data_IF_975027249862
#
_entry.id   IF_975027249862
#
_cell.length_a   1.000
_cell.length_b   1.000
_cell.length_c   1.000
_cell.angle_alpha   90.00
_cell.angle_beta   90.00
_cell.angle_gamma   90.00
#
_symmetry.space_group_name_H-M   'P 1'
#
loop_
_entity.id
_entity.type
_entity.pdbx_description
1 polymer ?
#
# COMPACT_ATOMS: atom_id res chain seq x y z
N UNK A 1 -11.44 -10.93 -20.66
CA UNK A 1 -11.23 -9.92 -19.88
C UNK A 1 -10.06 -9.50 -19.26
N UNK A 2 -9.41 -7.96 -19.43
CA UNK A 2 -8.59 -7.79 -18.32
C UNK A 2 -8.49 -8.00 -16.96
N UNK A 3 -7.72 -8.23 -16.67
CA UNK A 3 -7.80 -8.94 -15.66
C UNK A 3 -7.22 -8.21 -14.50
N UNK A 4 -6.60 -6.93 -14.83
CA UNK A 4 -5.56 -5.36 -14.58
C UNK A 4 -6.26 -4.64 -15.14
N UNK A 5 -6.90 -3.78 -14.22
CA UNK A 5 -7.05 -2.19 -14.75
C UNK A 5 -6.80 -1.11 -14.03
N UNK A 6 -6.23 0.10 -14.69
CA UNK A 6 -5.04 0.99 -13.43
C UNK A 6 -6.31 2.22 -13.82
N UNK A 7 -6.61 3.16 -13.31
CA UNK A 7 -7.48 4.09 -13.68
C UNK A 7 -7.02 5.62 -13.32
N UNK A 8 -6.72 6.50 -14.13
CA UNK A 8 -5.84 7.43 -13.97
C UNK A 8 -7.00 8.88 -13.41
N UNK A 9 -7.28 8.94 -12.09
CA UNK A 9 -8.45 9.02 -11.93
C UNK A 9 -8.68 9.09 -10.12
N UNK A 10 -9.56 9.54 -8.82
CA UNK A 10 -9.51 9.58 -8.09
C UNK A 10 -10.36 8.14 -7.52
N UNK A 11 -10.02 7.41 -6.00
CA UNK A 11 -10.93 6.23 -5.87
C UNK A 11 -12.48 6.85 -5.50
N UNK A 12 -12.63 8.49 -5.20
CA UNK A 12 -13.86 9.09 -4.48
C UNK A 12 -14.89 8.74 -6.33
N UNK A 13 -14.26 8.44 -7.14
CA UNK A 13 -14.99 8.68 -8.47
C UNK A 13 -15.47 7.01 -8.54
N UNK A 14 -15.30 6.16 -8.06
CA UNK A 14 -14.97 4.93 -8.51
C UNK A 14 -16.58 4.34 -9.04
N UNK A 15 -17.97 4.85 -8.43
CA UNK A 15 -18.94 4.24 -9.30
C UNK A 15 -19.25 4.37 -10.95
N UNK A 16 -18.10 5.28 -11.53
CA UNK A 16 -17.82 5.73 -12.60
C UNK A 16 -17.71 4.40 -13.56
N UNK A 17 -16.76 3.78 -12.90
CA UNK A 17 -15.49 2.72 -13.33
C UNK A 17 -16.63 1.00 -13.36
N UNK A 18 -17.53 0.63 -12.32
CA UNK A 18 -18.37 -0.70 -12.13
C UNK A 18 -17.44 -1.52 -11.93
N UNK A 19 -16.22 -1.37 -10.81
CA UNK A 19 -15.52 -2.04 -10.55
C UNK A 19 -16.15 -3.30 -9.55
N UNK A 20 -15.87 -4.62 -9.24
CA UNK A 20 -16.80 -5.72 -8.83
C UNK A 20 -15.72 -5.28 -7.19
N UNK A 21 -16.42 -5.88 -6.36
CA UNK A 21 -15.93 -5.49 -4.45
C UNK A 21 -14.67 -6.57 -4.52
N UNK A 22 -13.97 -6.00 -3.59
CA UNK A 22 -12.79 -6.82 -3.44
C UNK A 22 -12.60 -7.99 -2.11
N UNK A 23 -11.74 -9.15 -2.71
CA UNK A 23 -11.24 -9.77 -1.27
C UNK A 23 -10.30 -8.71 -0.22
N UNK A 24 -9.21 -8.20 -1.31
CA UNK A 24 -8.24 -7.61 -0.47
C UNK A 24 -8.28 -6.27 -0.61
N UNK A 25 -8.22 -5.46 0.28
CA UNK A 25 -7.81 -4.14 -0.21
C UNK A 25 -6.19 -3.89 0.56
N UNK A 26 -5.44 -3.51 -0.80
CA UNK A 26 -3.80 -3.41 0.00
C UNK A 26 -3.61 -2.23 -0.88
N UNK A 27 -2.89 -1.19 0.03
CA UNK A 27 -2.57 -0.26 -0.56
C UNK A 27 -1.48 0.88 0.64
N UNK A 28 -0.95 1.72 -0.44
CA UNK A 28 -0.23 2.35 0.41
C UNK A 28 -0.69 3.80 0.60
N UNK A 29 -1.08 4.72 1.78
CA UNK A 29 -1.85 6.04 1.65
C UNK A 29 -0.69 6.75 1.38
N UNK A 30 -0.82 8.02 1.45
CA UNK A 30 0.08 9.38 1.56
C UNK A 30 0.13 9.65 3.08
N UNK A 31 1.77 9.67 3.45
CA UNK A 31 1.92 9.74 4.69
C UNK A 31 1.43 11.29 4.69
N UNK A 32 0.85 11.94 5.15
CA UNK A 32 0.64 13.24 5.51
C UNK A 32 1.16 13.34 7.06
N UNK A 33 2.40 14.00 6.29
CA UNK A 33 3.14 14.04 8.14
C UNK A 33 3.62 15.35 8.22
N UNK A 34 3.01 16.05 7.45
CA UNK A 34 3.17 17.57 7.60
C UNK A 34 4.99 18.09 7.55
N UNK A 35 4.89 18.75 8.57
CA UNK A 35 6.30 19.49 8.73
C UNK A 35 7.46 18.08 9.53
N UNK A 36 6.90 16.95 9.83
CA UNK A 36 7.76 15.78 10.25
C UNK A 36 8.14 14.74 9.13
N UNK A 37 7.95 15.06 7.81
CA UNK A 37 7.97 14.21 6.75
C UNK A 37 9.61 13.94 6.55
N UNK A 38 10.19 13.26 7.18
CA UNK A 38 11.60 12.91 6.79
C UNK A 38 11.75 12.26 5.13
N UNK A 39 12.66 12.63 5.08
CA UNK A 39 13.46 12.54 3.56
C UNK A 39 14.00 10.81 3.86
N UNK A 40 13.26 10.18 2.77
CA UNK A 40 14.05 8.66 3.37
C UNK A 40 15.32 8.28 1.97
N UNK A 41 15.51 9.51 0.88
CA UNK A 41 16.98 9.54 0.24
C UNK A 41 17.77 10.24 1.38
N UNK A 42 19.24 9.59 1.09
CA UNK A 42 20.30 10.13 1.90
C UNK A 42 21.15 11.22 1.23
N UNK A 43 20.84 11.79 0.10
CA UNK A 43 20.74 12.64 -0.81
C UNK A 43 20.53 14.13 0.01
N UNK A 44 19.44 14.04 0.65
CA UNK A 44 18.81 15.23 1.50
C UNK A 44 19.73 15.32 2.75
N UNK A 45 20.69 14.58 2.89
CA UNK A 45 21.28 14.79 4.15
C UNK A 45 23.09 15.21 3.59
N UNK A 46 23.45 15.12 2.65
CA UNK A 46 24.55 14.66 2.24
C UNK A 46 24.66 16.75 1.60
N UNK A 47 25.65 17.11 2.64
CA UNK A 47 25.84 19.05 2.79
C UNK A 47 24.64 19.53 3.62
N UNK A 48 23.84 18.42 4.19
CA UNK A 48 23.33 19.42 5.19
C UNK A 48 23.60 20.63 5.69
N UNK A 49 22.72 21.47 5.51
CA UNK A 49 23.07 23.00 5.74
C UNK A 49 22.18 23.28 7.08
N UNK A 50 21.85 23.04 7.94
CA UNK A 50 21.41 23.04 8.89
C UNK A 50 22.26 22.82 10.10
N UNK A 51 22.96 23.63 11.46
CA UNK A 51 23.20 23.06 12.55
C UNK A 51 22.86 22.10 12.76
N UNK A 52 21.89 21.00 12.29
CA UNK A 52 21.26 19.89 13.11
C UNK A 52 21.57 18.28 11.44
N UNK A 53 22.28 18.96 10.48
CA UNK A 53 22.88 18.08 9.26
C UNK A 53 21.27 17.87 8.58
N UNK A 54 20.49 18.08 8.75
CA UNK A 54 19.36 18.14 7.73
C UNK A 54 19.45 19.48 6.87
N UNK A 55 19.05 18.47 5.33
CA UNK A 55 19.01 19.11 4.32
C UNK A 55 17.92 20.19 4.39
N UNK A 56 17.54 21.25 3.68
CA UNK A 56 16.32 22.22 3.21
C UNK A 56 15.30 21.88 3.08
N UNK A 57 15.47 20.64 2.58
CA UNK A 57 14.49 19.60 2.04
C UNK A 57 14.22 18.82 2.95
N UNK A 58 14.36 18.75 4.06
CA UNK A 58 13.64 18.14 5.47
C UNK A 58 12.41 18.96 5.47
N UNK A 59 11.37 17.94 6.02
CA UNK A 59 9.89 18.84 6.31
C UNK A 59 9.13 19.10 4.99
N UNK A 60 9.72 19.01 3.97
CA UNK A 60 9.12 19.78 2.90
C UNK A 60 8.29 18.46 2.30
N UNK A 61 6.98 18.53 1.78
CA UNK A 61 6.35 17.74 1.38
C UNK A 61 6.49 17.04 0.09
N UNK A 62 6.26 15.43 -0.15
CA UNK A 62 6.90 15.23 -1.42
C UNK A 62 5.82 15.21 -2.57
N UNK A 63 4.48 15.57 -2.27
CA UNK A 63 3.85 15.55 -3.44
C UNK A 63 2.28 16.44 -3.23
N UNK A 64 2.38 17.26 -3.94
CA UNK A 64 1.06 17.93 -3.55
C UNK A 64 -0.43 17.43 -3.22
N UNK A 65 -0.79 15.63 -3.90
CA UNK A 65 -1.61 15.60 -3.37
C UNK A 65 -1.70 14.75 -2.17
N UNK A 66 -0.66 14.87 -1.52
CA UNK A 66 -0.91 14.83 -0.28
C UNK A 66 -1.93 15.54 1.04
N UNK A 67 -2.39 16.88 0.57
CA UNK A 67 -3.34 17.72 0.96
C UNK A 67 -4.58 17.08 0.82
N UNK A 68 -4.95 16.46 -0.51
CA UNK A 68 -6.38 16.32 -0.83
C UNK A 68 -6.46 14.63 -0.18
N UNK A 69 -6.13 13.92 0.30
CA UNK A 69 -6.18 12.65 0.64
C UNK A 69 -7.24 12.89 2.29
N UNK A 70 -8.50 12.40 2.05
CA UNK A 70 -9.26 12.40 3.09
C UNK A 70 -9.48 11.26 3.46
N UNK A 71 -8.71 10.78 4.94
CA UNK A 71 -8.60 9.36 5.32
C UNK A 71 -9.99 8.57 5.52
N UNK A 72 -11.33 9.88 6.15
CA UNK A 72 -12.28 9.58 6.58
C UNK A 72 -13.23 8.33 5.01
N UNK A 73 -12.88 9.70 3.92
CA UNK A 73 -13.40 9.11 2.98
C UNK A 73 -13.11 8.25 2.07
N UNK A 74 -11.93 7.75 2.39
CA UNK A 74 -10.51 6.60 2.16
C UNK A 74 -11.49 5.50 2.42
N UNK A 75 -11.88 5.43 3.99
CA UNK A 75 -12.57 4.40 4.70
C UNK A 75 -13.79 4.07 4.86
N UNK A 76 -14.83 5.46 4.57
CA UNK A 76 -15.92 4.79 3.73
C UNK A 76 -15.70 3.92 1.88
N UNK A 77 -15.04 4.76 1.29
CA UNK A 77 -14.44 3.65 0.02
C UNK A 77 -14.30 2.39 0.10
N UNK A 78 -13.13 2.01 0.79
CA UNK A 78 -12.82 1.27 1.16
C UNK A 78 -13.32 -0.08 2.06
N UNK A 79 -14.38 -0.12 2.87
CA UNK A 79 -15.72 -0.26 3.58
C UNK A 79 -16.64 -0.51 2.89
N UNK A 80 -17.26 -0.28 1.75
CA UNK A 80 -18.43 -0.10 0.91
C UNK A 80 -18.04 -0.96 -0.32
N UNK A 81 -16.51 -1.43 -0.53
CA UNK A 81 -15.44 -1.78 -1.89
C UNK A 81 -15.25 -3.20 -1.24
N UNK A 82 -15.03 -4.08 -0.21
CA UNK A 82 -14.67 -5.01 0.35
C UNK A 82 -16.16 -5.80 0.14
N UNK A 83 -16.15 -7.15 -0.10
CA UNK A 83 -17.06 -8.52 -0.37
C UNK A 83 -18.05 -8.11 0.91
N UNK A 84 -19.13 -8.74 1.24
CA UNK A 84 -19.72 -9.06 2.44
C UNK A 84 -19.03 -10.31 3.24
N UNK A 85 -19.30 -10.24 3.96
CA UNK A 85 -18.48 -11.18 5.20
C UNK A 85 -19.20 -12.47 4.84
N UNK A 86 -18.77 -13.81 4.45
CA UNK A 86 -19.68 -14.98 4.34
C UNK A 86 -19.68 -15.59 5.55
N UNK A 87 -20.89 -16.73 5.63
CA UNK A 87 -21.48 -17.40 6.62
C UNK A 87 -20.09 -17.99 7.63
N UNK A 88 -19.45 -18.56 6.20
CA UNK A 88 -17.97 -19.24 7.10
C UNK A 88 -17.12 -18.77 7.93
N UNK A 89 -16.39 -19.04 8.58
CA UNK A 89 -15.08 -18.32 8.99
C UNK A 89 -13.83 -18.74 8.55
N UNK A 90 -13.29 -17.54 8.69
CA UNK A 90 -11.51 -17.63 7.64
C UNK A 90 -11.95 -17.54 6.05
N UNK A 91 -12.59 -17.16 5.48
CA UNK A 91 -12.85 -16.21 4.41
C UNK A 91 -13.25 -15.17 4.26
N UNK A 92 -13.29 -14.44 5.09
CA UNK A 92 -13.78 -12.28 5.46
C UNK A 92 -13.34 -12.15 4.34
N UNK A 93 -13.23 -10.83 3.68
CA UNK A 93 -12.67 -9.32 3.18
C UNK A 93 -11.64 -8.86 4.56
N UNK A 94 -10.88 -8.43 4.05
CA UNK A 94 -9.57 -7.69 5.02
C UNK A 94 -9.58 -6.49 4.12
N UNK A 95 -8.08 -5.61 4.56
CA UNK A 95 -7.91 -4.29 4.08
C UNK A 95 -6.04 -4.33 4.65
N UNK A 96 -5.49 -4.36 3.93
CA UNK A 96 -3.89 -3.83 4.67
C UNK A 96 -3.38 -2.70 4.09
N UNK A 97 -3.44 -1.75 5.17
CA UNK A 97 -2.69 0.03 4.53
C UNK A 97 -1.37 0.04 5.39
N UNK A 98 -0.45 0.51 4.36
CA UNK A 98 0.75 0.79 4.43
C UNK A 98 0.36 2.26 4.36
N UNK A 99 0.97 2.53 5.97
CA UNK A 99 0.97 4.08 6.89
C UNK A 99 1.94 4.14 7.53
N UNK A 100 2.01 5.72 8.19
CA UNK A 100 3.26 6.16 9.25
C UNK A 100 2.84 5.46 10.63
N UNK A 101 3.28 4.97 11.38
CA UNK A 101 2.85 4.91 13.04
C UNK A 101 1.77 5.58 13.61
N UNK A 102 1.51 6.85 13.53
CA UNK A 102 0.82 7.47 14.31
C UNK A 102 -0.52 7.27 13.32
N UNK A 103 -0.09 7.28 12.21
CA UNK A 103 -1.53 7.33 11.17
C UNK A 103 -2.32 5.99 11.57
N UNK A 104 -1.38 4.76 12.05
CA UNK A 104 -2.41 3.50 12.55
C UNK A 104 -3.49 4.02 13.46
N UNK A 105 -3.29 4.91 14.49
CA UNK A 105 -4.28 5.35 15.44
C UNK A 105 -5.52 5.97 14.99
N UNK A 106 -5.59 6.83 13.41
CA UNK A 106 -6.61 7.48 12.95
C UNK A 106 -7.19 6.15 12.28
N UNK A 107 -6.59 5.09 11.66
CA UNK A 107 -7.23 4.54 10.79
C UNK A 107 -7.78 3.11 11.55
N UNK A 108 -7.19 3.11 12.99
CA UNK A 108 -8.10 1.86 13.87
C UNK A 108 -9.71 3.00 14.24
N UNK A 109 -9.82 3.77 14.89
CA UNK A 109 -10.73 4.98 15.07
C UNK A 109 -11.44 4.93 13.93
N UNK A 110 -10.98 5.09 12.68
CA UNK A 110 -12.34 5.50 11.41
C UNK A 110 -12.54 3.84 10.95
N UNK A 111 -11.65 2.72 11.01
CA UNK A 111 -12.11 1.66 10.63
C UNK A 111 -13.28 1.31 12.39
N UNK A 112 -13.22 1.34 13.22
CA UNK A 112 -14.46 1.02 14.40
C UNK A 112 -15.73 1.77 13.37
N UNK A 113 -15.53 3.18 13.38
CA UNK A 113 -16.85 4.12 12.48
C UNK A 113 -17.04 3.35 11.62
N UNK A 114 -16.43 2.68 10.42
CA UNK A 114 -17.14 1.89 9.18
C UNK A 114 -16.92 0.34 9.32
N UNK A 115 -17.16 0.30 10.77
CA UNK A 115 -17.50 -1.36 10.92
C UNK A 115 -16.17 -2.34 10.22
N UNK A 116 -15.06 -1.85 10.87
CA UNK A 116 -13.83 -2.87 10.19
C UNK A 116 -12.77 -2.23 11.67
N UNK A 117 -13.68 -3.42 12.70
CA UNK A 117 -13.45 -3.25 14.09
C UNK A 117 -12.23 -4.11 14.96
N UNK A 118 -11.88 -4.60 14.37
CA UNK A 118 -10.54 -5.75 14.38
C UNK A 118 -9.36 -5.30 13.63
N UNK A 119 -8.22 -5.08 14.15
CA UNK A 119 -7.03 -4.84 13.55
C UNK A 119 -5.69 -5.69 14.00
N UNK A 120 -4.48 -5.96 13.03
CA UNK A 120 -3.69 -6.56 13.43
C UNK A 120 -2.39 -5.33 12.95
N UNK A 121 -1.36 -4.98 14.37
CA UNK A 121 -0.56 -4.22 13.31
C UNK A 121 0.42 -4.91 12.58
N UNK A 122 1.38 -4.40 11.93
CA UNK A 122 2.12 -5.30 10.69
C UNK A 122 3.36 -4.09 11.10
N UNK A 123 4.62 -5.05 11.05
CA UNK A 123 5.72 -4.40 10.92
C UNK A 123 6.93 -4.66 9.47
N UNK A 124 7.41 -4.33 8.73
CA UNK A 124 7.88 -4.62 7.60
C UNK A 124 9.49 -4.01 8.06
N UNK A 125 10.81 -5.20 7.89
CA UNK A 125 11.64 -4.70 8.48
C UNK A 125 12.51 -4.63 7.01
N UNK A 126 13.03 -3.67 6.93
CA UNK A 126 14.10 -3.51 5.17
C UNK A 126 15.38 -3.79 6.30
N UNK A 127 15.93 -4.49 5.44
CA UNK A 127 17.51 -4.49 5.72
C UNK A 127 18.56 -4.04 4.76
N UNK A 128 18.18 -2.88 4.16
CA UNK A 128 18.21 -1.68 3.20
C UNK A 128 18.06 -0.55 3.30
N UNK A 129 18.56 0.73 2.54
CA UNK A 129 18.02 2.14 2.37
C UNK A 129 17.27 2.58 4.20
N UNK A 130 18.14 2.76 5.23
CA UNK A 130 17.39 2.75 6.40
C UNK A 130 16.84 4.52 6.47
N UNK A 131 15.67 5.00 6.84
CA UNK A 131 15.18 6.32 6.66
C UNK A 131 15.73 6.74 8.09
N UNK A 132 15.91 8.28 7.79
CA UNK A 132 16.74 8.99 8.89
C UNK A 132 15.71 9.10 9.40
N UNK A 133 15.39 9.21 10.71
CA UNK A 133 14.95 9.77 12.13
C UNK A 133 15.36 10.78 12.87
N UNK A 134 16.29 10.83 13.16
CA UNK A 134 17.03 11.85 14.19
C UNK A 134 18.61 11.95 12.94
N UNK A 135 19.31 12.98 12.47
CA UNK A 135 20.68 12.87 11.91
C UNK A 135 21.56 13.31 13.22
N UNK A 136 21.31 14.13 14.01
CA UNK A 136 22.23 14.28 15.28
C UNK A 136 22.18 13.54 16.36
N UNK A 137 21.40 12.53 16.40
CA UNK A 137 21.01 11.29 16.97
C UNK A 137 21.36 10.35 16.95
N UNK A 138 22.05 10.12 15.21
CA UNK A 138 22.41 8.85 14.43
C UNK A 138 20.84 7.68 14.79
N UNK A 139 19.59 8.17 14.49
CA UNK A 139 18.59 7.15 14.59
C UNK A 139 18.53 7.17 13.03
N UNK A 140 18.63 5.95 12.85
CA UNK A 140 17.86 5.61 11.72
C UNK A 140 16.51 4.56 11.71
N UNK A 141 15.79 4.31 10.84
CA UNK A 141 14.63 3.92 11.15
C UNK A 141 14.55 2.63 9.59
N UNK A 142 14.64 1.39 9.95
CA UNK A 142 14.45 0.40 9.03
C UNK A 142 13.53 -0.41 8.86
N UNK A 143 12.34 0.26 9.55
CA UNK A 143 10.45 -0.73 9.72
C UNK A 143 9.62 0.44 8.83
N UNK A 144 8.89 -0.01 8.12
CA UNK A 144 7.27 0.14 7.52
C UNK A 144 6.63 -0.33 8.10
N UNK A 145 5.37 0.21 8.37
CA UNK A 145 4.14 0.00 9.26
C UNK A 145 2.99 -0.43 8.37
N UNK A 146 2.57 -1.14 8.51
CA UNK A 146 0.88 -1.68 8.25
C UNK A 146 -0.01 -1.94 8.80
N UNK A 147 -1.31 -1.59 8.60
CA UNK A 147 -2.72 -2.10 9.62
C UNK A 147 -3.54 -2.73 9.07
N UNK A 148 -3.74 -4.14 9.58
CA UNK A 148 -4.82 -4.79 8.65
C UNK A 148 -5.78 -4.69 9.64
N UNK A 149 -6.84 -4.44 8.91
CA UNK A 149 -8.17 -4.21 9.21
C UNK A 149 -9.15 -5.27 9.10
N UNK A 150 -10.31 -5.73 9.47
CA UNK A 150 -11.28 -6.67 9.37
C UNK A 150 -12.19 -6.30 10.25
N UNK A 151 -13.31 -6.63 9.77
CA UNK A 151 -14.96 -6.64 10.34
C UNK A 151 -14.55 -7.52 11.58
N UNK A 152 -15.93 -8.45 11.98
CA UNK A 152 -16.17 -9.44 12.89
C UNK A 152 -15.54 -10.91 12.35
N UNK A 153 -15.37 -11.23 11.58
CA UNK A 153 -14.95 -13.08 11.15
C UNK A 153 -13.85 -12.77 10.30
N UNK A 154 -12.64 -13.60 10.64
CA UNK A 154 -11.87 -14.13 10.62
C UNK A 154 -11.42 -13.95 9.41
N UNK A 155 -10.34 -13.36 8.41
CA UNK A 155 -9.82 -13.22 7.07
C UNK A 155 -9.86 -14.76 6.61
N UNK A 156 -9.87 -14.48 5.02
CA UNK A 156 -8.93 -15.38 4.43
C UNK A 156 -7.40 -15.90 4.91
N UNK A 157 -6.89 -16.53 4.81
CA UNK A 157 -6.01 -16.97 5.47
C UNK A 157 -4.71 -18.20 5.23
N UNK A 158 -4.68 -18.03 3.79
CA UNK A 158 -3.05 -19.25 3.18
C UNK A 158 -1.96 -19.22 3.84
N UNK A 159 -1.54 -19.88 4.65
CA UNK A 159 -0.44 -19.85 4.97
C UNK A 159 0.07 -21.25 5.65
N UNK A 160 -1.01 -22.74 4.92
CA UNK A 160 -0.50 -24.24 5.52
C UNK A 160 -0.31 -24.52 7.11
N UNK A 161 -1.49 -23.91 7.23
CA UNK A 161 -1.10 -24.37 9.01
C UNK A 161 0.02 -23.56 9.76
N UNK A 162 0.55 -22.64 9.01
CA UNK A 162 1.93 -22.33 9.62
C UNK A 162 1.87 -20.98 10.21
N UNK A 163 2.73 -20.73 11.49
CA UNK A 163 2.71 -19.54 11.73
C UNK A 163 3.05 -18.25 10.93
N UNK A 164 2.40 -16.95 11.14
CA UNK A 164 3.18 -16.02 10.30
C UNK A 164 3.08 -14.75 11.12
N UNK A 165 4.63 -14.76 11.57
CA UNK A 165 4.98 -13.00 12.60
C UNK A 165 4.39 -11.79 11.68
N UNK A 166 3.70 -10.93 12.81
CA UNK A 166 3.22 -9.70 12.35
C UNK A 166 4.62 -8.52 12.17
N UNK A 167 5.85 -9.18 12.27
CA UNK A 167 7.14 -8.69 11.96
C UNK A 167 7.67 -9.34 10.43
N UNK A 168 7.79 -9.22 9.40
CA UNK A 168 8.33 -9.94 8.03
C UNK A 168 9.04 -9.03 7.71
N UNK A 169 10.22 -9.41 6.62
CA UNK A 169 11.20 -8.78 6.07
C UNK A 169 10.39 -8.17 4.71
N UNK A 170 11.46 -7.23 4.94
CA UNK A 170 10.89 -6.51 3.23
C UNK A 170 12.04 -6.46 2.33
N UNK A 171 12.44 -7.19 1.70
CA UNK A 171 13.13 -7.66 0.53
C UNK A 171 13.47 -6.83 -0.51
N UNK A 172 14.21 -6.35 -0.58
CA UNK A 172 14.71 -4.98 -1.72
C UNK A 172 14.33 -5.70 -3.43
N UNK A 173 13.44 -5.34 -3.92
CA UNK A 173 13.08 -5.72 -5.22
C UNK A 173 13.74 -4.80 -6.11
N UNK A 174 14.33 -5.49 -6.89
CA UNK A 174 15.24 -5.18 -7.85
C UNK A 174 15.22 -5.43 -9.16
N UNK A 175 13.89 -6.35 -9.71
CA UNK A 175 13.38 -6.72 -10.73
C UNK A 175 12.60 -5.68 -11.36
N UNK A 176 11.65 -5.05 -10.43
CA UNK A 176 10.34 -4.14 -11.57
C UNK A 176 11.24 -2.89 -11.20
N UNK A 177 10.80 -1.81 -12.27
CA UNK A 177 11.23 -0.60 -12.44
C UNK A 177 11.22 0.01 -12.15
N UNK A 178 11.93 1.03 -11.48
CA UNK A 178 11.66 1.91 -9.75
C UNK A 178 10.61 3.40 -11.35
N UNK A 179 9.54 3.23 -10.66
CA UNK A 179 8.56 4.88 -11.17
C UNK A 179 7.98 5.59 -10.19
N UNK A 180 8.29 5.29 -9.30
CA UNK A 180 7.65 5.90 -8.08
C UNK A 180 8.60 6.11 -6.98
N UNK A 181 8.67 7.41 -6.01
CA UNK A 181 10.17 6.97 -5.21
C UNK A 181 10.08 6.72 -3.90
N UNK A 182 8.71 6.07 -3.73
CA UNK A 182 8.17 5.18 -2.10
C UNK A 182 7.60 3.56 -2.88
N UNK A 183 7.59 3.64 -3.67
CA UNK A 183 7.18 2.35 -4.47
C UNK A 183 7.47 0.95 -3.38
N UNK A 184 6.58 0.28 -3.53
CA UNK A 184 6.42 -0.78 -2.77
C UNK A 184 7.53 -2.19 -3.18
N UNK A 185 7.93 -2.71 -2.39
CA UNK A 185 8.35 -4.21 -2.91
C UNK A 185 7.31 -4.96 -3.59
N UNK A 186 7.24 -5.97 -4.64
CA UNK A 186 6.29 -6.53 -5.76
C UNK A 186 6.48 -7.93 -4.56
N UNK A 187 7.36 -8.15 -3.90
CA UNK A 187 7.84 -9.31 -3.16
C UNK A 187 6.82 -9.33 -1.83
N UNK A 188 6.63 -8.36 -1.42
CA UNK A 188 6.25 -8.42 -0.06
C UNK A 188 4.45 -8.29 -0.20
N UNK A 189 4.19 -7.33 -1.46
CA UNK A 189 2.92 -7.36 -1.97
C UNK A 189 2.55 -8.74 -2.34
N UNK A 190 3.03 -9.65 -3.00
CA UNK A 190 2.66 -10.71 -3.60
C UNK A 190 2.98 -11.72 -2.24
N UNK A 191 3.87 -11.73 -1.22
CA UNK A 191 2.93 -12.29 -0.09
C UNK A 191 1.87 -11.88 0.54
N UNK A 192 1.59 -10.75 0.69
CA UNK A 192 0.20 -10.56 1.21
C UNK A 192 -0.97 -10.77 0.63
N UNK A 193 -0.83 -10.92 -0.76
CA UNK A 193 -2.07 -11.27 -1.93
C UNK A 193 -2.16 -12.69 -1.50
N UNK A 194 -1.07 -13.47 -1.37
CA UNK A 194 -1.03 -14.75 -1.13
C UNK A 194 -1.60 -15.60 -0.16
N UNK A 195 -1.41 -14.97 1.35
CA UNK A 195 -2.20 -15.18 2.37
C UNK A 195 -3.56 -14.58 2.35
N UNK A 196 -4.15 -13.50 1.77
CA UNK A 196 -5.40 -13.05 1.97
C UNK A 196 -6.46 -13.73 1.23
N UNK A 197 -5.96 -14.06 -0.27
CA UNK A 197 -6.75 -14.25 -0.90
C UNK A 197 -6.37 -15.43 -2.00
N UNK A 198 -7.92 -16.01 -2.60
CA UNK A 198 -7.27 -17.23 -3.08
C UNK A 198 -6.96 -16.77 -5.49
N UNK A 199 -6.64 -17.54 -6.21
CA UNK A 199 -6.46 -17.26 -7.43
C UNK A 199 -7.72 -17.11 -7.84
N UNK A 200 -8.25 -15.60 -8.90
CA UNK A 200 -9.36 -15.36 -9.52
C UNK A 200 -9.75 -14.37 -8.62
N UNK A 201 -9.86 -14.25 -7.10
CA UNK A 201 -10.01 -13.46 -6.23
C UNK A 201 -9.93 -11.54 -6.44
N UNK A 202 -10.57 -10.80 -6.49
CA UNK A 202 -10.43 -9.06 -6.54
C UNK A 202 -9.33 -8.38 -5.35
N UNK A 203 -8.21 -7.61 -6.18
CA UNK A 203 -7.24 -6.72 -5.08
C UNK A 203 -8.04 -5.16 -5.80
N UNK A 204 -7.94 -4.77 -4.55
CA UNK A 204 -8.21 -3.04 -5.22
C UNK A 204 -7.47 -2.35 -4.29
N UNK A 205 -6.40 -1.35 -4.66
CA UNK A 205 -5.35 -0.49 -4.56
C UNK A 205 -6.02 0.92 -4.92
N UNK A 206 -6.77 1.73 -4.04
CA UNK A 206 -7.31 2.87 -3.96
C UNK A 206 -5.80 4.39 -4.39
N UNK A 207 -4.84 3.95 -4.12
CA UNK A 207 -3.70 4.72 -4.28
C UNK A 207 -2.49 3.95 -4.66
N UNK A 208 -2.72 3.66 -6.17
CA UNK A 208 -2.22 2.70 -6.66
C UNK A 208 -0.27 3.11 -7.17
N UNK A 209 -0.06 4.45 -7.43
CA UNK A 209 0.96 5.30 -7.55
C UNK A 209 1.74 3.95 -8.48
N UNK A 210 2.47 3.42 -8.24
CA UNK A 210 3.66 2.72 -9.52
C UNK A 210 3.12 1.20 -10.01
N UNK A 211 2.00 1.20 -9.35
CA UNK A 211 0.80 -0.11 -9.72
C UNK A 211 1.49 -1.48 -9.58
N UNK A 212 2.49 -1.38 -8.45
CA UNK A 212 2.90 -2.47 -8.04
C UNK A 212 2.30 -3.69 -7.02
N UNK A 213 1.18 -3.64 -6.63
CA UNK A 213 0.11 -3.55 -6.26
C UNK A 213 -0.69 -4.58 -7.33
N UNK A 214 -1.00 -3.89 -8.58
CA UNK A 214 -1.63 -4.43 -9.25
C UNK A 214 -1.26 -5.38 -10.03
N UNK A 215 0.24 -5.25 -10.44
CA UNK A 215 1.74 -6.38 -10.82
C UNK A 215 0.67 -7.70 -9.91
N UNK A 216 1.91 -7.06 -8.72
CA UNK A 216 1.70 -8.75 -8.01
C UNK A 216 0.76 -9.46 -7.61
N UNK A 217 -0.45 -8.89 -7.92
CA UNK A 217 -1.79 -9.68 -7.62
C UNK A 217 -2.30 -10.32 -9.62
N UNK A 218 -1.90 -9.37 -10.53
CA UNK A 218 -1.34 -10.30 -12.26
C UNK A 218 -0.46 -11.50 -11.56
N UNK A 219 0.97 -11.26 -10.91
CA UNK A 219 1.71 -12.66 -11.27
C UNK A 219 1.03 -13.90 -9.87
N UNK A 220 0.04 -13.44 -9.13
CA UNK A 220 -0.36 -14.42 -8.43
C UNK A 220 -1.77 -14.85 -9.55
N UNK A 221 -2.26 -14.24 -10.35
CA UNK A 221 -3.39 -14.72 -11.25
C UNK A 221 -4.75 -14.26 -10.18
N UNK A 222 -4.22 -13.32 -10.14
CA UNK A 222 -5.76 -12.22 -9.18
C UNK A 222 -6.20 -11.61 -10.49
N UNK A 223 -7.38 -10.75 -9.73
CA UNK A 223 -7.86 -9.41 -10.67
C UNK A 223 -7.53 -8.32 -9.66
N UNK A 224 -7.27 -7.30 -10.39
CA UNK A 224 -6.81 -6.26 -9.74
C UNK A 224 -7.48 -4.71 -10.27
N UNK A 225 -7.73 -3.65 -9.39
CA UNK A 225 -8.13 -2.51 -9.51
C UNK A 225 -7.66 -1.33 -9.20
N UNK A 226 -6.92 -0.11 -9.75
CA UNK A 226 -6.24 0.58 -9.00
C UNK A 226 -6.48 2.46 -9.28
N UNK A 227 -6.68 2.91 -8.61
CA UNK A 227 -6.40 4.31 -8.66
C UNK A 227 -5.30 5.32 -8.38
N UNK A 228 -5.12 5.58 -9.68
CA UNK A 228 -3.78 6.91 -9.55
C UNK A 228 -4.14 8.53 -9.78
N UNK A 229 -4.27 9.63 -9.34
CA UNK A 229 -4.88 10.46 -9.37
C UNK A 229 -3.23 11.38 -10.27
N UNK A 230 -2.21 10.95 -10.26
CA UNK A 230 -1.24 11.44 -10.91
C UNK A 230 -0.88 10.73 -12.06
N UNK A 231 -1.13 11.75 -13.21
CA UNK A 231 -1.04 10.86 -14.38
C UNK A 231 0.16 10.95 -15.14
N UNK A 232 1.45 11.06 -14.21
CA UNK A 232 2.66 10.66 -15.19
C UNK A 232 3.02 9.40 -13.98
N UNK A 233 2.81 9.04 -13.13
CA UNK A 233 2.81 8.08 -12.47
C UNK A 233 1.90 6.89 -12.78
N UNK A 234 0.50 6.82 -12.82
CA UNK A 234 -0.08 6.11 -14.00
C UNK A 234 0.22 5.60 -15.40
N UNK A 235 0.96 6.64 -16.34
CA UNK A 235 1.61 6.53 -17.30
C UNK A 235 2.79 5.37 -17.27
N UNK A 236 3.39 6.01 -16.14
CA UNK A 236 5.15 4.99 -16.34
C UNK A 236 4.46 3.78 -15.51
N UNK A 237 3.57 3.93 -14.46
CA UNK A 237 3.20 2.22 -14.39
C UNK A 237 2.29 1.76 -15.13
N UNK A 238 2.06 1.95 -16.00
CA UNK A 238 1.31 1.38 -17.24
C UNK A 238 2.47 0.83 -18.64
N UNK A 239 3.41 1.83 -18.92
CA UNK A 239 4.04 1.61 -19.40
C UNK A 239 5.78 0.63 -19.20
N UNK A 240 5.79 0.76 -17.89
CA UNK A 240 7.20 -0.26 -17.10
C UNK A 240 6.87 -0.90 -16.61
N UNK A 241 5.56 -1.25 -15.49
CA UNK A 241 5.36 -1.97 -14.49
C UNK A 241 4.39 -3.16 -15.37
N UNK A 242 3.38 -2.57 -15.67
CA UNK A 242 2.20 -3.21 -16.01
C UNK A 242 2.17 -3.92 -17.45
N UNK A 243 3.14 -3.44 -17.89
CA UNK A 243 3.38 -4.24 -19.21
C UNK A 243 3.66 -5.33 -19.54
N UNK A 244 4.47 -5.68 -18.27
CA UNK A 244 4.94 -6.92 -18.40
C UNK A 244 4.29 -8.33 -18.20
N UNK A 245 2.79 -7.96 -17.82
CA UNK A 245 1.65 -8.68 -17.50
C UNK A 245 1.10 -8.85 -18.74
N UNK A 246 1.02 -8.04 -19.69
CA UNK A 246 0.76 -8.41 -20.91
C UNK A 246 1.31 -9.40 -21.95
N UNK A 247 2.65 -9.42 -21.71
CA UNK A 247 3.51 -10.32 -22.02
C UNK A 247 3.45 -11.58 -21.77
N UNK A 248 3.09 -11.92 -20.71
CA UNK A 248 2.77 -13.19 -19.94
C UNK A 248 1.42 -13.55 -20.26
N UNK A 249 0.60 -12.95 -20.90
CA UNK A 249 -0.77 -13.78 -21.49
C UNK A 249 -0.32 -14.52 -23.09
N UNK A 250 1.05 -14.05 -23.64
CA UNK A 250 1.17 -14.46 -24.82
C UNK A 250 2.53 -15.87 -24.74
N UNK A 251 2.96 -16.51 -23.72
CA UNK A 251 3.49 -17.48 -23.83
C UNK A 251 2.50 -18.80 -23.24
#
# INVERSE_FOLDING_TARGET
MKNIELFNDSFQNYKGYHIPKAQLILTDVPYNLGNNAYASNPTWYEGGDNKNGESEKAGKKFFSSENEFRPAEFMHFCSKMLIKEPKGTGKAPCMIIFCEFEQQFQFIELGKKYGLKKYIPLVFRKNYSPQVLKANMKIVGNCEYGLLLYREKLPKFNNDGQMVFNCMDYPRDTDTPRVHPTQKSVIVLERLIEIFTDKGDVVIDPCAGSGTTLLAAANLNRKAYGFEVNKQFCKDAEAKVLRRVQKNLFV
#
